data_IF_552222570030
#
_entry.id   IF_552222570030
#
_cell.length_a   1.000
_cell.length_b   1.000
_cell.length_c   1.000
_cell.angle_alpha   90.00
_cell.angle_beta   90.00
_cell.angle_gamma   90.00
#
_symmetry.space_group_name_H-M   'P 1'
#
loop_
_entity.id
_entity.type
_entity.pdbx_description
1 polymer ?
#
# COMPACT_ATOMS: atom_id res chain seq x y z
N UNK A 1 9.57 -0.30 -5.55
CA UNK A 1 8.36 -0.10 -4.01
C UNK A 1 8.55 -0.41 -2.80
N UNK A 2 7.39 -0.24 -1.87
CA UNK A 2 7.85 -0.78 -0.71
C UNK A 2 7.71 -2.01 -0.56
N UNK A 3 6.57 -2.74 -1.43
CA UNK A 3 6.74 -4.15 -1.02
C UNK A 3 8.20 -4.69 -1.91
N UNK A 4 9.04 -4.16 -2.56
CA UNK A 4 10.55 -4.50 -2.59
C UNK A 4 11.23 -4.98 -1.65
N UNK A 5 11.19 -3.57 -0.64
CA UNK A 5 12.11 -3.23 0.42
C UNK A 5 11.27 -4.20 1.15
N UNK A 6 9.77 -4.12 1.87
CA UNK A 6 10.10 -5.31 2.42
C UNK A 6 10.10 -6.69 2.33
N UNK A 7 9.83 -7.13 1.15
CA UNK A 7 10.67 -8.59 0.91
C UNK A 7 12.10 -8.78 0.90
N UNK A 8 13.07 -7.87 0.39
CA UNK A 8 14.49 -7.10 0.83
C UNK A 8 14.89 -8.02 2.82
N UNK A 9 13.61 -7.27 2.88
CA UNK A 9 14.08 -7.18 4.86
C UNK A 9 13.58 -8.84 5.13
N UNK A 10 12.50 -8.97 5.07
CA UNK A 10 12.49 -10.82 5.17
C UNK A 10 13.14 -11.59 4.65
N UNK A 11 14.33 -11.65 3.45
CA UNK A 11 15.41 -12.33 3.45
C UNK A 11 16.65 -11.54 4.05
N UNK A 12 16.74 -10.70 4.45
CA UNK A 12 18.22 -10.66 5.18
C UNK A 12 17.17 -11.11 6.89
N UNK A 13 16.23 -10.59 7.27
CA UNK A 13 16.22 -11.68 8.57
C UNK A 13 15.92 -13.26 8.46
N UNK A 14 15.99 -13.73 7.65
CA UNK A 14 15.95 -15.43 7.21
C UNK A 14 16.89 -15.72 7.21
N UNK A 15 18.29 -15.03 6.39
CA UNK A 15 19.55 -15.32 6.22
C UNK A 15 20.36 -15.05 7.77
N UNK A 16 19.62 -13.99 8.68
CA UNK A 16 20.67 -13.88 10.15
C UNK A 16 19.86 -14.77 10.94
N UNK A 17 18.81 -15.48 11.24
CA UNK A 17 18.23 -15.86 11.98
C UNK A 17 19.28 -17.39 11.22
N UNK A 18 19.35 -17.85 10.23
CA UNK A 18 20.11 -19.24 9.04
C UNK A 18 21.45 -19.01 9.76
N UNK A 19 22.30 -17.84 10.04
CA UNK A 19 23.61 -17.52 10.63
C UNK A 19 23.68 -18.01 12.14
N UNK A 20 22.90 -16.94 12.96
CA UNK A 20 22.56 -17.58 14.04
C UNK A 20 22.41 -18.63 14.56
N UNK A 21 21.33 -19.65 13.85
CA UNK A 21 21.37 -21.13 14.18
C UNK A 21 22.91 -21.92 14.39
N UNK A 22 23.69 -21.64 13.12
CA UNK A 22 25.23 -21.65 13.58
C UNK A 22 25.67 -21.27 14.90
N UNK A 23 25.37 -20.75 16.04
CA UNK A 23 25.95 -20.17 16.80
C UNK A 23 27.29 -19.90 16.71
N UNK A 24 27.07 -18.69 15.68
CA UNK A 24 28.48 -18.11 15.62
C UNK A 24 29.72 -18.02 15.08
N UNK A 25 29.40 -19.44 14.01
CA UNK A 25 29.85 -20.19 13.00
C UNK A 25 29.71 -19.60 11.87
N UNK A 26 30.74 -19.20 10.79
CA UNK A 26 30.47 -18.97 9.66
C UNK A 26 29.93 -20.37 8.81
N UNK A 27 28.98 -19.60 8.36
CA UNK A 27 27.78 -20.42 7.20
C UNK A 27 28.28 -20.19 5.67
N UNK A 28 28.68 -21.33 5.27
CA UNK A 28 28.83 -21.18 3.37
C UNK A 28 27.93 -20.57 2.81
N UNK A 29 27.94 -20.12 2.07
CA UNK A 29 26.70 -19.82 1.01
C UNK A 29 25.55 -21.07 0.62
N UNK A 30 26.52 -22.16 0.31
CA UNK A 30 25.48 -23.21 -0.19
C UNK A 30 24.73 -23.72 0.96
N UNK A 31 25.19 -23.35 2.22
CA UNK A 31 24.53 -24.00 3.31
C UNK A 31 23.61 -22.89 3.76
N UNK A 32 24.02 -21.74 3.75
CA UNK A 32 22.50 -20.58 3.97
C UNK A 32 21.66 -20.48 2.94
N UNK A 33 22.11 -21.34 1.55
CA UNK A 33 20.87 -21.41 0.63
C UNK A 33 19.88 -22.33 0.78
N UNK A 34 20.80 -23.51 1.34
CA UNK A 34 19.71 -24.79 1.55
C UNK A 34 19.21 -24.81 2.81
N UNK A 35 19.35 -23.34 3.29
CA UNK A 35 18.35 -23.25 4.74
C UNK A 35 17.10 -23.09 4.91
N UNK A 36 16.07 -23.66 5.13
CA UNK A 36 14.57 -23.77 4.99
C UNK A 36 13.89 -22.13 4.84
N UNK A 37 14.66 -21.89 5.66
CA UNK A 37 13.60 -20.15 5.56
C UNK A 37 14.43 -19.40 4.65
N UNK A 38 15.93 -19.33 4.52
CA UNK A 38 15.99 -18.58 3.27
C UNK A 38 15.18 -19.31 1.95
N UNK A 39 15.18 -20.29 1.60
CA UNK A 39 14.59 -20.89 0.46
C UNK A 39 13.09 -20.30 0.32
N UNK A 40 12.43 -20.49 1.52
CA UNK A 40 11.04 -20.37 1.81
C UNK A 40 10.80 -18.61 1.36
N UNK A 41 11.84 -17.76 1.73
CA UNK A 41 11.46 -16.26 1.08
C UNK A 41 12.25 -16.19 -0.58
N UNK A 42 13.04 -17.10 -0.56
CA UNK A 42 14.05 -16.59 -1.85
C UNK A 42 12.85 -17.26 -3.16
N UNK A 43 11.82 -18.24 -2.92
CA UNK A 43 10.67 -18.77 -3.99
C UNK A 43 10.27 -17.79 -4.30
N UNK A 44 10.16 -16.53 -3.63
CA UNK A 44 9.90 -14.80 -4.44
C UNK A 44 10.08 -14.55 -5.78
N UNK A 45 9.23 -14.55 -6.92
CA UNK A 45 9.93 -14.12 -8.00
C UNK A 45 10.71 -13.01 -8.34
N UNK A 46 10.69 -12.19 -7.35
CA UNK A 46 11.53 -10.68 -7.13
C UNK A 46 13.09 -11.83 -6.73
N UNK A 47 13.41 -12.26 -6.49
CA UNK A 47 14.91 -13.47 -6.16
C UNK A 47 15.27 -14.51 -7.03
N UNK A 48 14.33 -14.78 -7.62
CA UNK A 48 14.49 -15.32 -8.42
C UNK A 48 15.50 -15.64 -9.52
N UNK A 49 16.15 -14.67 -9.73
CA UNK A 49 16.93 -14.38 -10.56
C UNK A 49 18.07 -13.65 -10.18
N UNK A 50 18.01 -14.09 -8.80
CA UNK A 50 19.32 -12.84 -7.91
C UNK A 50 19.95 -13.91 -7.41
N UNK A 51 21.41 -13.93 -7.65
CA UNK A 51 22.68 -14.81 -6.72
C UNK A 51 22.59 -14.33 -5.25
N UNK A 52 22.61 -15.44 -4.13
CA UNK A 52 22.23 -15.19 -2.91
C UNK A 52 23.63 -14.72 -2.49
N UNK A 53 24.88 -14.89 -3.01
CA UNK A 53 26.23 -13.91 -2.56
C UNK A 53 25.83 -12.46 -2.96
N UNK A 54 24.74 -12.00 -3.85
CA UNK A 54 25.08 -10.80 -4.20
C UNK A 54 23.79 -10.27 -3.56
N UNK A 55 22.88 -10.82 -3.26
CA UNK A 55 21.86 -10.25 -2.32
C UNK A 55 22.52 -10.21 -0.74
N UNK A 56 23.62 -11.03 -0.12
CA UNK A 56 24.27 -10.95 1.03
C UNK A 56 25.23 -9.75 0.80
N UNK A 57 25.87 -9.23 -0.17
CA UNK A 57 26.60 -7.86 -0.33
C UNK A 57 26.02 -6.73 -0.81
N UNK A 58 24.31 -7.08 -0.57
CA UNK A 58 23.74 -5.90 -0.50
C UNK A 58 23.57 -5.20 1.00
N UNK A 59 23.47 -6.29 2.16
CA UNK A 59 23.82 -6.44 3.40
C UNK A 59 25.12 -6.33 3.90
N UNK A 60 26.21 -5.58 3.74
CA UNK A 60 27.55 -5.67 4.20
C UNK A 60 27.37 -4.63 6.03
N UNK A 61 26.30 -3.94 6.05
CA UNK A 61 25.95 -3.28 7.57
C UNK A 61 25.76 -4.73 8.55
N UNK A 62 24.88 -5.68 7.70
CA UNK A 62 24.97 -6.95 8.88
C UNK A 62 25.74 -8.10 8.65
N UNK A 63 26.05 -8.37 7.71
CA UNK A 63 26.90 -9.48 7.30
C UNK A 63 28.33 -9.03 6.88
N UNK A 64 29.33 -9.81 7.71
CA UNK A 64 30.81 -10.19 7.05
C UNK A 64 30.90 -11.14 5.71
N UNK A 65 31.59 -11.02 4.88
CA UNK A 65 32.35 -11.85 3.93
C UNK A 65 33.29 -12.50 4.26
N UNK A 66 33.77 -13.71 4.77
CA UNK A 66 35.31 -14.18 5.00
C UNK A 66 34.80 -15.55 4.13
N UNK A 67 36.36 -15.35 3.47
CA UNK A 67 36.97 -16.86 2.32
C UNK A 67 36.97 -17.84 3.37
N UNK A 68 36.41 -18.81 2.77
CA UNK A 68 35.91 -20.50 3.25
C UNK A 68 37.01 -21.07 3.64
N UNK A 69 38.21 -21.07 2.98
CA UNK A 69 39.34 -21.28 3.45
C UNK A 69 39.31 -23.08 2.75
N UNK A 70 38.19 -24.05 3.17
CA UNK A 70 38.04 -25.01 2.51
C UNK A 70 37.98 -25.25 1.40
N UNK A 71 37.29 -24.41 0.30
CA UNK A 71 36.68 -24.35 -0.83
C UNK A 71 37.56 -23.51 -1.93
N UNK A 72 38.14 -23.51 -2.86
CA UNK A 72 39.12 -22.61 -3.66
C UNK A 72 37.88 -21.79 -3.96
N UNK A 73 37.75 -20.12 -3.66
CA UNK A 73 36.80 -19.68 -4.10
C UNK A 73 35.38 -19.57 -3.41
N UNK A 74 35.40 -20.66 -2.75
CA UNK A 74 33.94 -20.23 -1.31
C UNK A 74 34.24 -19.13 -0.74
N UNK A 75 32.71 -18.45 -0.60
CA UNK A 75 32.19 -17.62 0.36
C UNK A 75 31.81 -18.02 1.89
N UNK A 76 32.12 -18.10 3.02
CA UNK A 76 31.64 -17.92 4.04
C UNK A 76 30.62 -16.63 4.52
N UNK A 77 29.58 -16.66 5.42
CA UNK A 77 29.11 -15.52 5.99
C UNK A 77 29.50 -15.66 7.64
N UNK A 78 29.45 -14.22 7.79
CA UNK A 78 29.46 -14.21 9.51
C UNK A 78 28.40 -13.17 9.82
N UNK A 79 27.98 -13.18 11.13
CA UNK A 79 27.07 -11.91 11.25
C UNK A 79 28.35 -10.81 11.89
N UNK A 80 28.04 -9.33 12.02
CA UNK A 80 29.13 -8.94 12.01
C UNK A 80 28.90 -8.83 13.65
N UNK A 81 29.95 -8.32 14.63
CA UNK A 81 29.79 -8.50 15.93
C UNK A 81 29.08 -6.94 16.18
N UNK A 82 28.08 -7.28 17.42
CA UNK A 82 27.50 -6.33 17.97
C UNK A 82 26.17 -5.46 17.02
N UNK A 83 25.58 -6.57 15.72
CA UNK A 83 24.72 -6.72 15.21
C UNK A 83 23.79 -7.37 16.31
N UNK A 84 22.82 -7.04 16.83
CA UNK A 84 21.55 -7.86 16.80
C UNK A 84 20.26 -7.21 16.39
N UNK A 85 20.09 -8.65 15.09
CA UNK A 85 18.32 -8.30 15.06
C UNK A 85 17.53 -9.31 15.88
N UNK A 86 16.92 -7.90 16.48
CA UNK A 86 15.54 -8.23 16.80
C UNK A 86 14.60 -8.50 16.44
N UNK A 87 13.29 -9.23 16.22
CA UNK A 87 11.95 -9.07 15.25
C UNK A 87 11.78 -7.26 15.72
N UNK A 88 12.06 -7.00 16.51
CA UNK A 88 11.33 -5.41 16.65
C UNK A 88 11.91 -4.45 16.03
N UNK A 89 13.30 -4.57 15.68
CA UNK A 89 14.20 -3.58 14.93
C UNK A 89 13.91 -3.69 13.53
N UNK A 90 12.97 -4.97 12.93
CA UNK A 90 12.91 -4.96 11.65
C UNK A 90 11.41 -4.07 11.80
N UNK A 91 10.65 -4.08 12.56
CA UNK A 91 9.35 -3.37 12.58
C UNK A 91 9.80 -1.81 13.16
N UNK A 92 10.88 -1.54 13.69
CA UNK A 92 11.34 -0.19 14.08
C UNK A 92 12.26 0.30 13.09
N UNK A 93 12.89 -0.49 12.15
CA UNK A 93 13.82 0.15 11.04
C UNK A 93 13.31 0.54 10.05
N UNK A 94 11.84 -0.06 9.73
CA UNK A 94 10.66 0.24 8.71
C UNK A 94 10.21 2.48 9.35
N UNK A 95 10.04 1.90 10.32
CA UNK A 95 9.41 3.18 11.24
C UNK A 95 10.32 4.14 11.53
N UNK A 96 11.70 4.00 11.98
CA UNK A 96 12.44 5.33 12.68
C UNK A 96 13.31 5.69 11.29
N UNK A 97 13.23 5.16 10.74
CA UNK A 97 13.69 5.44 8.99
C UNK A 97 12.78 6.82 8.28
N UNK A 98 10.97 5.70 8.75
CA UNK A 98 10.33 6.80 7.71
C UNK A 98 9.80 8.03 8.73
N UNK A 99 10.66 8.20 10.25
CA UNK A 99 10.35 9.04 11.17
C UNK A 99 11.47 10.24 11.15
N UNK A 100 12.83 9.88 10.67
CA UNK A 100 13.75 10.33 10.19
C UNK A 100 13.49 11.81 9.19
N UNK A 101 12.60 10.90 7.85
CA UNK A 101 12.99 11.10 7.06
C UNK A 101 11.36 12.18 6.47
N UNK A 102 10.13 11.28 6.93
CA UNK A 102 9.08 12.30 7.30
C UNK A 102 8.90 13.11 8.52
N UNK A 103 7.90 14.46 7.92
CA UNK A 103 7.71 15.71 8.69
C UNK A 103 6.83 14.67 9.72
N UNK A 104 7.38 15.38 11.23
CA UNK A 104 6.37 14.83 12.16
C UNK A 104 4.30 15.21 11.89
N UNK A 105 3.74 14.27 11.81
CA UNK A 105 1.84 14.63 11.97
C UNK A 105 1.43 15.57 13.19
N UNK A 106 0.92 16.34 12.53
CA UNK A 106 -0.04 17.27 13.39
C UNK A 106 -1.92 16.54 13.67
N UNK A 107 -1.19 15.97 15.18
CA UNK A 107 -2.59 15.50 15.49
C UNK A 107 -3.82 16.45 15.59
N UNK A 108 -3.72 17.32 16.38
CA UNK A 108 -4.88 18.21 16.36
C UNK A 108 -4.81 19.56 15.86
N UNK A 109 -4.98 19.44 14.58
CA UNK A 109 -4.43 21.51 14.02
C UNK A 109 -5.86 22.20 14.80
N UNK A 110 -5.37 23.42 15.21
CA UNK A 110 -6.21 24.57 15.64
C UNK A 110 -6.65 25.61 14.94
N UNK A 111 -5.60 25.92 14.18
CA UNK A 111 -6.32 26.88 12.90
C UNK A 111 -6.09 26.82 11.38
N UNK A 112 -7.07 27.07 10.98
CA UNK A 112 -6.83 27.33 9.34
C UNK A 112 -5.30 26.42 8.78
N UNK A 113 -4.57 27.47 9.01
CA UNK A 113 -3.08 27.28 8.25
C UNK A 113 -2.57 25.63 8.73
N UNK A 114 -2.79 25.46 10.15
CA UNK A 114 -2.25 24.28 10.84
C UNK A 114 -3.20 23.20 10.06
N UNK A 115 -4.50 23.71 9.75
CA UNK A 115 -5.44 22.30 9.38
C UNK A 115 -4.68 22.50 7.67
N UNK A 116 -4.48 22.98 7.16
CA UNK A 116 -3.86 22.94 5.67
C UNK A 116 -2.48 22.15 5.64
N UNK A 117 -1.71 22.31 6.52
CA UNK A 117 -0.17 21.78 6.93
C UNK A 117 -0.26 20.80 7.46
N UNK A 118 -1.25 20.10 8.23
CA UNK A 118 -1.75 19.16 8.63
C UNK A 118 -2.25 17.78 7.69
N UNK A 119 -2.87 18.62 6.80
CA UNK A 119 -3.36 17.72 5.34
C UNK A 119 -2.28 17.71 4.17
N UNK A 120 -1.34 18.63 4.17
CA UNK A 120 0.24 18.62 3.31
C UNK A 120 1.09 17.07 3.95
N UNK A 121 1.04 17.33 5.28
CA UNK A 121 1.95 16.07 5.85
C UNK A 121 1.28 15.16 6.00
N UNK A 122 -0.27 14.60 5.98
CA UNK A 122 -0.63 13.35 5.08
C UNK A 122 -0.65 13.00 4.47
N UNK A 123 -0.98 13.73 3.19
CA UNK A 123 -0.58 13.85 1.52
C UNK A 123 1.17 13.08 1.43
N UNK A 124 2.15 13.76 2.01
CA UNK A 124 3.31 13.31 2.19
C UNK A 124 3.44 11.45 3.05
N UNK A 125 2.84 11.90 3.58
CA UNK A 125 2.91 10.37 4.09
C UNK A 125 2.63 9.20 3.71
N UNK A 126 1.05 9.60 2.91
CA UNK A 126 0.59 8.95 2.11
C UNK A 126 0.82 8.33 0.27
N UNK A 127 1.59 9.52 0.22
CA UNK A 127 2.43 9.27 -1.38
C UNK A 127 3.41 8.42 -0.84
N UNK A 128 4.64 8.87 0.34
CA UNK A 128 5.65 8.08 0.27
C UNK A 128 5.17 6.42 0.66
N UNK A 129 4.06 6.00 1.41
CA UNK A 129 3.86 4.61 1.41
C UNK A 129 3.27 4.00 0.68
N UNK A 130 3.29 4.62 -0.60
CA UNK A 130 3.04 3.99 -1.64
C UNK A 130 3.67 3.81 -3.06
N UNK A 131 4.84 4.56 -2.59
CA UNK A 131 5.81 4.56 -3.30
C UNK A 131 5.92 5.88 -4.34
N UNK A 132 6.00 6.78 -3.48
CA UNK A 132 6.06 8.21 -4.04
C UNK A 132 4.93 8.57 -5.63
N UNK A 133 4.37 7.83 -5.82
CA UNK A 133 3.47 8.30 -7.36
C UNK A 133 2.50 7.19 -7.14
N UNK A 134 1.20 7.79 -7.49
CA UNK A 134 -0.12 7.33 -7.12
C UNK A 134 -1.17 8.32 -8.14
N UNK A 135 -2.59 7.35 -8.41
CA UNK A 135 -3.68 8.35 -8.61
C UNK A 135 -4.19 9.01 -7.75
N UNK A 136 -4.64 10.18 -8.21
CA UNK A 136 -5.27 11.11 -7.23
C UNK A 136 -6.58 10.72 -6.45
N UNK A 137 -7.28 9.95 -7.13
CA UNK A 137 -8.71 9.59 -6.61
C UNK A 137 -8.04 7.98 -5.64
N UNK A 138 -7.00 7.61 -5.84
CA UNK A 138 -6.77 6.25 -4.81
C UNK A 138 -5.75 7.34 -3.38
N UNK A 139 -5.18 8.01 -3.69
CA UNK A 139 -4.98 9.22 -2.52
C UNK A 139 -6.30 9.89 -2.01
N UNK A 140 -7.28 10.06 -2.46
CA UNK A 140 -8.63 10.60 -2.07
C UNK A 140 -8.92 9.32 -1.20
N UNK A 141 -9.21 8.45 -1.44
CA UNK A 141 -9.46 7.38 -0.74
C UNK A 141 -8.82 6.83 0.63
N UNK A 142 -7.20 7.77 0.88
CA UNK A 142 -6.99 7.48 2.29
C UNK A 142 -7.17 7.91 3.46
N UNK A 143 -7.66 7.41 4.30
CA UNK A 143 -8.87 7.76 5.58
C UNK A 143 -7.86 8.86 6.10
N UNK A 144 -6.72 8.65 6.61
CA UNK A 144 -6.09 10.02 7.22
C UNK A 144 -6.47 11.67 6.14
N UNK A 145 -5.56 11.10 5.10
CA UNK A 145 -6.16 12.24 4.17
C UNK A 145 -7.76 12.92 4.10
N UNK A 146 -8.55 11.61 3.88
CA UNK A 146 -10.15 12.04 3.76
C UNK A 146 -10.24 13.20 5.17
N UNK A 147 -9.76 12.51 6.01
CA UNK A 147 -9.99 13.41 8.07
C UNK A 147 -9.71 14.78 7.81
N UNK A 148 -8.33 14.77 7.53
CA UNK A 148 -7.91 16.55 7.27
C UNK A 148 -8.57 17.13 6.19
N UNK A 149 -8.92 16.71 4.91
CA UNK A 149 -9.93 17.41 4.08
C UNK A 149 -10.93 17.73 4.72
N UNK A 150 -11.33 16.44 5.35
CA UNK A 150 -12.88 16.86 6.10
C UNK A 150 -12.81 18.30 6.51
N UNK A 151 -11.89 18.35 7.20
CA UNK A 151 -11.44 19.72 8.55
C UNK A 151 -11.14 20.79 7.86
N UNK A 152 -11.10 21.14 6.88
CA UNK A 152 -10.39 22.65 5.61
C UNK A 152 -11.86 23.12 5.12
N UNK A 153 -12.47 22.03 4.81
CA UNK A 153 -13.80 22.35 4.36
C UNK A 153 -15.27 21.71 3.87
N UNK A 154 -14.25 20.34 4.19
CA UNK A 154 -15.69 18.77 3.94
C UNK A 154 -15.67 18.62 2.68
N UNK A 155 -16.49 17.55 1.60
CA UNK A 155 -16.75 17.92 0.35
C UNK A 155 -16.87 18.72 -0.74
N UNK A 156 -16.72 20.31 -0.15
CA UNK A 156 -16.77 20.90 -0.52
C UNK A 156 -15.56 21.41 -1.93
N UNK A 157 -14.58 21.18 -0.88
CA UNK A 157 -13.10 21.54 -2.11
C UNK A 157 -12.57 20.21 -3.02
N UNK A 158 -12.26 20.51 -4.11
CA UNK A 158 -11.70 19.16 -4.34
C UNK A 158 -10.29 19.30 -4.12
N UNK A 159 -10.19 17.69 -4.02
CA UNK A 159 -8.31 17.50 -3.45
C UNK A 159 -7.71 17.34 -4.79
N UNK A 160 -8.03 17.95 -6.08
CA UNK A 160 -6.75 18.47 -6.42
C UNK A 160 -6.60 19.96 -6.49
N UNK A 161 -7.46 20.52 -6.24
CA UNK A 161 -7.16 22.06 -5.96
C UNK A 161 -6.63 22.03 -4.41
N UNK A 162 -6.54 21.54 -3.46
CA UNK A 162 -6.14 21.51 -2.63
C UNK A 162 -4.16 21.41 -2.47
N UNK A 163 -3.96 19.94 -3.64
CA UNK A 163 -2.68 19.67 -3.75
C UNK A 163 -2.09 20.80 -4.41
N UNK A 164 -2.62 21.29 -5.52
CA UNK A 164 -2.29 22.17 -6.36
C UNK A 164 -1.52 23.68 -5.44
N UNK A 165 -1.76 23.79 -4.50
CA UNK A 165 -1.36 24.81 -2.88
C UNK A 165 -0.04 24.38 -2.50
N UNK A 166 0.70 22.88 -3.04
CA UNK A 166 1.80 22.52 -2.22
C UNK A 166 2.58 22.24 -3.68
N UNK A 167 3.49 23.26 -4.47
CA UNK A 167 3.82 22.44 -6.11
C UNK A 167 5.77 22.43 -5.46
N UNK A 168 5.73 22.82 -4.38
CA UNK A 168 7.23 21.95 -3.88
C UNK A 168 6.76 21.04 -3.81
N UNK A 169 6.06 20.36 -2.80
CA UNK A 169 6.11 19.36 -2.42
C UNK A 169 5.14 17.92 -3.68
N UNK A 170 4.62 18.07 -4.70
CA UNK A 170 3.44 17.61 -5.17
C UNK A 170 3.78 18.34 -6.69
N UNK A 171 3.77 17.34 -8.13
CA UNK A 171 3.82 16.87 -8.83
C UNK A 171 2.36 16.50 -9.44
N UNK A 172 1.55 17.44 -10.40
CA UNK A 172 0.53 16.38 -10.72
C UNK A 172 0.77 16.65 -12.71
N UNK A 173 -0.22 15.45 -12.82
CA UNK A 173 0.05 14.92 -14.10
C UNK A 173 -0.95 14.61 -15.00
N UNK A 174 -1.69 15.24 -16.00
CA UNK A 174 -2.97 14.59 -16.18
C UNK A 174 -2.85 13.55 -17.60
N UNK A 175 -3.22 12.52 -16.78
CA UNK A 175 -3.04 11.26 -17.87
C UNK A 175 -4.43 11.43 -19.10
N UNK A 176 -5.61 12.62 -18.98
CA UNK A 176 -6.56 12.40 -19.53
C UNK A 176 -7.51 12.50 -19.00
N UNK A 177 -8.84 12.47 -19.13
CA UNK A 177 -9.95 12.46 -19.31
C UNK A 177 -10.34 12.80 -17.44
N UNK A 178 -9.84 13.78 -17.37
CA UNK A 178 -10.30 14.09 -15.35
C UNK A 178 -9.11 13.01 -14.73
N UNK A 179 -8.50 12.25 -15.04
CA UNK A 179 -7.74 11.65 -14.42
C UNK A 179 -6.04 12.06 -14.01
N UNK A 180 -6.14 12.49 -12.96
CA UNK A 180 -4.52 13.07 -12.50
C UNK A 180 -3.91 12.02 -11.37
N UNK A 181 -2.51 11.96 -12.20
CA UNK A 181 -1.51 11.01 -11.08
C UNK A 181 -0.62 12.25 -10.23
N UNK A 182 -0.64 12.37 -9.00
CA UNK A 182 0.30 13.10 -8.14
C UNK A 182 1.62 12.36 -7.63
N UNK A 183 2.16 12.86 -7.79
CA UNK A 183 4.00 12.84 -7.17
C UNK A 183 4.50 13.16 -6.64
N UNK A 184 5.08 12.57 -5.33
CA UNK A 184 6.38 13.40 -4.55
C UNK A 184 7.28 14.03 -4.68
N UNK A 185 7.21 15.33 -4.83
CA UNK A 185 8.31 15.83 -5.27
C UNK A 185 9.26 16.10 -3.76
N UNK A 186 9.15 16.38 -2.80
CA UNK A 186 9.89 16.96 -1.63
C UNK A 186 8.84 16.48 -0.34
N UNK A 187 10.04 15.89 0.44
CA UNK A 187 9.32 15.85 1.73
C UNK A 187 9.26 16.98 2.99
N UNK A 188 10.00 18.05 2.46
CA UNK A 188 10.09 19.78 3.07
C UNK A 188 8.79 20.26 3.22
N UNK A 189 9.09 20.26 4.84
CA UNK A 189 7.30 21.39 5.14
C UNK A 189 8.10 22.79 5.77
N UNK A 190 8.65 22.93 5.80
CA UNK A 190 9.73 24.04 6.54
C UNK A 190 8.68 25.50 6.24
N UNK A 191 8.51 25.86 4.68
CA UNK A 191 7.81 26.72 4.40
C UNK A 191 6.92 27.02 4.33
N UNK A 192 6.05 27.71 5.37
CA UNK A 192 4.78 28.10 5.37
C UNK A 192 4.22 29.08 4.96
N UNK A 193 4.74 29.78 3.73
CA UNK A 193 4.57 31.26 3.24
C UNK A 193 3.60 30.96 2.24
N UNK A 194 3.01 30.01 2.14
CA UNK A 194 1.65 29.67 0.84
C UNK A 194 0.70 29.93 1.82
N UNK A 195 0.74 28.99 2.99
CA UNK A 195 -0.81 28.97 3.97
C UNK A 195 -1.77 29.96 4.26
N UNK A 196 -1.23 31.56 4.12
CA UNK A 196 -2.06 32.70 4.37
C UNK A 196 -2.91 33.04 3.19
N UNK A 197 -2.04 32.46 2.10
CA UNK A 197 -2.80 33.01 0.40
C UNK A 197 -4.24 31.75 0.90
N UNK A 198 -3.80 30.74 0.55
CA UNK A 198 -4.74 29.30 0.94
C UNK A 198 -6.33 30.15 1.71
N UNK A 199 -5.51 30.44 3.31
CA UNK A 199 -6.70 30.51 3.84
C UNK A 199 -7.82 31.67 3.30
N UNK A 200 -7.01 33.10 3.01
CA UNK A 200 -7.61 33.91 2.22
C UNK A 200 -8.73 33.32 1.09
N UNK A 201 -8.23 32.81 -0.08
CA UNK A 201 -9.16 31.88 -0.68
C UNK A 201 -9.93 31.06 -0.31
N UNK A 202 -10.12 30.56 0.36
CA UNK A 202 -10.66 29.74 1.39
C UNK A 202 -12.31 30.18 1.58
N UNK A 203 -11.41 31.41 2.25
CA UNK A 203 -12.61 32.71 2.75
C UNK A 203 -13.54 33.36 1.72
N UNK A 204 -13.02 33.22 1.11
CA UNK A 204 -13.27 34.18 -0.22
C UNK A 204 -14.35 33.24 -1.42
N UNK A 205 -13.93 32.33 -1.05
CA UNK A 205 -14.89 31.31 -2.06
C UNK A 205 -16.02 31.08 -1.19
N UNK A 206 -16.16 30.96 0.29
CA UNK A 206 -17.44 30.79 1.30
C UNK A 206 -17.92 32.11 1.24
N UNK A 207 -17.62 33.09 1.16
CA UNK A 207 -18.36 34.24 1.10
C UNK A 207 -18.84 34.64 -0.39
N UNK A 208 -18.09 34.24 -1.32
CA UNK A 208 -19.07 34.37 -2.68
C UNK A 208 -19.88 33.75 -3.26
N UNK A 209 -19.74 32.24 -2.18
CA UNK A 209 -20.77 31.67 -2.61
C UNK A 209 -22.57 32.05 -1.85
N UNK A 210 -22.34 32.34 -1.01
CA UNK A 210 -23.56 33.24 -0.64
C UNK A 210 -24.28 34.54 -1.50
N UNK A 211 -23.66 35.10 -2.15
CA UNK A 211 -24.00 36.31 -3.17
C UNK A 211 -25.24 35.70 -3.85
N UNK A 212 -25.42 34.33 -4.57
CA UNK A 212 -26.37 34.14 -5.78
C UNK A 212 -27.24 33.31 -5.11
N UNK A 213 -27.79 33.65 -3.43
CA UNK A 213 -29.32 33.46 -3.33
C UNK A 213 -30.04 34.90 -3.55
N UNK A 214 -29.70 34.93 -5.06
CA UNK A 214 -30.95 35.84 -5.62
C UNK A 214 -32.18 35.71 -5.37
N UNK A 215 -32.69 36.13 -4.66
CA UNK A 215 -34.28 36.89 -4.16
C UNK A 215 -35.46 36.58 -5.60
N UNK A 216 -35.39 35.75 -6.07
CA UNK A 216 -35.82 35.17 -7.40
C UNK A 216 -37.67 35.58 -6.76
N UNK A 217 -37.60 36.70 -6.62
CA UNK A 217 -39.26 37.04 -6.51
C UNK A 217 -40.30 36.33 -7.96
N UNK A 218 -40.07 34.80 -7.77
CA UNK A 218 -41.04 34.13 -8.95
C UNK A 218 -42.16 34.63 -8.65
N UNK A 219 -42.54 35.71 -9.15
CA UNK A 219 -44.99 36.35 -8.98
C UNK A 219 -45.07 35.51 -10.20
N UNK A 220 -45.13 33.70 -10.06
CA UNK A 220 -46.20 32.96 -10.64
C UNK A 220 -47.26 32.57 -10.08
N UNK A 221 -48.22 33.62 -10.67
CA UNK A 221 -49.51 33.59 -9.99
C UNK A 221 -50.63 32.68 -10.99
N UNK A 222 -50.20 31.70 -11.32
CA UNK A 222 -51.02 30.54 -11.89
C UNK A 222 -52.23 29.87 -10.90
N UNK A 223 -53.24 30.05 -11.37
CA UNK A 223 -54.46 29.93 -10.93
C UNK A 223 -55.00 28.68 -12.14
N UNK A 224 -55.66 27.48 -11.57
CA UNK A 224 -56.30 26.59 -12.72
C UNK A 224 -55.55 24.96 -12.52
N UNK A 225 -55.90 24.21 -10.87
CA UNK A 225 -56.98 23.57 -11.35
C UNK A 225 -57.44 22.80 -12.43
N UNK A 226 -58.10 21.48 -11.47
CA UNK A 226 -58.44 20.60 -10.56
C UNK A 226 -58.22 19.22 -10.09
N UNK A 227 -58.09 19.16 -8.79
CA UNK A 227 -59.21 18.12 -8.16
C UNK A 227 -59.18 16.94 -8.90
N UNK A 228 -59.36 15.66 -8.25
CA UNK A 228 -59.63 14.21 -8.18
C UNK A 228 -58.44 13.38 -7.90
N UNK A 229 -57.97 12.27 -7.49
CA UNK A 229 -58.96 11.54 -6.70
C UNK A 229 -58.25 11.22 -5.03
N UNK A 230 -59.21 10.54 -4.26
CA UNK A 230 -59.13 9.50 -3.24
C UNK A 230 -59.35 8.75 -2.83
N UNK A 231 -58.14 7.37 -2.57
CA UNK A 231 -58.58 6.35 -2.99
C UNK A 231 -57.15 5.23 -2.84
N UNK A 232 -56.18 4.58 -1.91
CA UNK A 232 -57.36 3.68 -1.32
C UNK A 232 -56.43 3.74 -0.42
N UNK A 233 -56.94 3.19 0.72
CA UNK A 233 -57.21 2.49 2.23
C UNK A 233 -57.36 1.16 2.42
N UNK A 234 -56.70 0.09 2.80
CA UNK A 234 -57.09 -0.98 3.14
C UNK A 234 -55.90 -1.77 2.50
N UNK A 235 -55.75 -3.09 3.62
CA UNK A 235 -54.91 -4.43 3.53
C UNK A 235 -53.95 -5.01 3.76
N UNK A 236 -54.07 -5.83 5.17
CA UNK A 236 -52.74 -5.93 5.72
C UNK A 236 -52.66 -8.29 5.53
N UNK A 237 -51.66 -8.35 5.16
CA UNK A 237 -50.91 -9.67 5.43
C UNK A 237 -51.29 -10.48 4.11
N UNK A 238 -49.92 -11.30 3.94
CA UNK A 238 -50.20 -12.95 3.71
C UNK A 238 -48.68 -13.16 3.93
N UNK A 239 -48.37 -14.49 4.07
CA UNK A 239 -47.07 -15.24 4.28
C UNK A 239 -47.54 -16.33 2.97
N UNK A 240 -45.79 -16.57 2.21
CA UNK A 240 -45.80 -17.06 1.37
C UNK A 240 -44.41 -17.00 0.44
N UNK A 241 -43.32 -17.76 1.08
CA UNK A 241 -42.74 -18.97 0.83
C UNK A 241 -43.15 -19.30 -1.20
N UNK A 242 -42.16 -19.07 -1.43
CA UNK A 242 -42.11 -19.95 -2.91
C UNK A 242 -41.33 -19.51 -3.64
N UNK A 243 -39.89 -20.43 -4.12
CA UNK A 243 -39.78 -20.96 -5.59
C UNK A 243 -38.63 -19.85 -5.95
N UNK A 244 -37.34 -20.74 -5.93
CA UNK A 244 -36.03 -20.92 -7.13
C UNK A 244 -36.85 -20.47 -8.30
N UNK A 245 -36.39 -19.66 -9.25
CA UNK A 245 -36.39 -20.26 -10.70
C UNK A 245 -34.97 -20.49 -11.41
N UNK A 246 -34.55 -21.60 -11.62
CA UNK A 246 -33.77 -22.00 -12.08
C UNK A 246 -33.77 -21.35 -13.61
N UNK A 247 -32.99 -20.45 -13.73
CA UNK A 247 -32.36 -20.01 -15.68
C UNK A 247 -32.05 -20.89 -16.11
N UNK A 248 -32.08 -20.86 -17.72
CA UNK A 248 -31.89 -21.92 -18.27
C UNK A 248 -30.62 -22.41 -18.87
N UNK A 249 -30.17 -23.26 -19.11
CA UNK A 249 -28.69 -23.86 -19.72
C UNK A 249 -28.43 -23.16 -20.87
N UNK A 250 -27.50 -22.84 -20.65
CA UNK A 250 -26.56 -22.42 -22.01
C UNK A 250 -25.25 -24.23 -22.69
N UNK A 251 -25.77 -24.89 -22.74
CA UNK A 251 -25.01 -25.96 -23.33
C UNK A 251 -23.67 -25.33 -23.76
N UNK A 252 -22.12 -25.64 -23.91
CA UNK A 252 -20.92 -25.18 -24.65
C UNK A 252 -20.44 -25.73 -23.33
N UNK A 253 -19.74 -27.14 -23.48
CA UNK A 253 -19.08 -27.29 -25.05
C UNK A 253 -17.26 -26.99 -24.76
N UNK A 254 -16.72 -27.91 -23.42
CA UNK A 254 -15.29 -27.40 -23.22
C UNK A 254 -14.76 -28.50 -22.50
N UNK A 255 -14.65 -29.67 -23.10
CA UNK A 255 -13.52 -30.54 -22.06
C UNK A 255 -12.05 -29.86 -22.23
N UNK A 256 -11.57 -29.66 -20.70
CA UNK A 256 -10.78 -29.18 -20.05
C UNK A 256 -10.11 -30.74 -19.55
N UNK A 257 -8.70 -31.54 -19.54
CA UNK A 257 -8.45 -32.26 -18.86
C UNK A 257 -8.26 -32.00 -17.61
N UNK A 258 -8.91 -33.29 -16.78
CA UNK A 258 -8.84 -33.60 -15.43
C UNK A 258 -7.36 -33.83 -15.45
N UNK A 259 -7.01 -32.91 -14.70
CA UNK A 259 -5.42 -32.94 -13.77
C UNK A 259 -5.86 -33.50 -12.54
N UNK A 260 -6.32 -35.37 -12.49
CA UNK A 260 -5.99 -36.28 -11.42
C UNK A 260 -4.24 -36.22 -11.13
N UNK A 261 -4.18 -35.43 -10.73
CA UNK A 261 -2.41 -35.40 -9.86
C UNK A 261 -2.68 -35.97 -8.54
N UNK A 262 -3.22 -36.99 -8.61
CA UNK A 262 -3.53 -38.22 -7.41
C UNK A 262 -1.92 -38.38 -7.88
N UNK A 263 -0.77 -37.64 -7.96
CA UNK A 263 0.84 -38.57 -7.21
C UNK A 263 1.03 -38.54 -5.97
N UNK A 264 0.28 -39.65 -5.27
CA UNK A 264 0.81 -39.85 -3.94
C UNK A 264 2.18 -39.56 -2.86
N UNK A 265 2.11 -38.77 -2.54
CA UNK A 265 3.42 -38.32 -2.14
C UNK A 265 4.38 -39.40 -1.21
N UNK A 266 3.86 -41.00 -1.45
CA UNK A 266 4.27 -42.06 -1.18
C UNK A 266 5.23 -42.12 -2.69
N UNK A 267 4.93 -41.90 -3.61
CA UNK A 267 5.83 -42.00 -4.78
C UNK A 267 7.05 -41.19 -5.09
N UNK A 268 6.79 -40.11 -4.83
CA UNK A 268 7.29 -39.03 -5.07
C UNK A 268 8.60 -39.44 -3.82
N UNK A 269 8.40 -39.79 -2.84
CA UNK A 269 9.45 -40.24 -1.84
C UNK A 269 10.21 -41.67 -2.25
N UNK A 270 9.14 -42.55 -2.55
CA UNK A 270 10.30 -43.69 -3.19
C UNK A 270 11.25 -43.49 -4.30
N UNK A 271 10.74 -42.17 -5.18
CA UNK A 271 11.89 -42.18 -6.38
C UNK A 271 12.67 -41.24 -5.59
N UNK A 272 12.85 -40.66 -4.47
CA UNK A 272 13.78 -39.91 -3.95
C UNK A 272 14.87 -40.83 -3.28
N UNK A 273 14.50 -42.04 -2.56
CA UNK A 273 14.57 -43.00 -1.80
C UNK A 273 15.74 -44.04 -2.27
N UNK A 274 15.05 -44.15 -4.04
CA UNK A 274 15.82 -44.84 -4.70
C UNK A 274 16.64 -44.47 -5.17
N UNK A 275 16.75 -42.61 -5.58
CA UNK A 275 17.41 -42.33 -6.31
C UNK A 275 19.20 -42.41 -5.65
N UNK A 276 19.03 -41.95 -4.25
CA UNK A 276 19.47 -41.48 -2.84
C UNK A 276 19.86 -43.17 -2.60
N UNK A 277 19.58 -44.21 -2.99
CA UNK A 277 20.48 -45.74 -2.58
C UNK A 277 21.06 -46.03 -3.70
N UNK A 278 21.24 -45.51 -4.65
CA UNK A 278 21.72 -46.15 -6.34
C UNK A 278 23.07 -45.55 -6.55
N UNK A 279 23.56 -44.40 -5.57
CA UNK A 279 24.53 -43.42 -5.78
C UNK A 279 25.53 -44.03 -4.83
N UNK A 280 26.05 -44.85 -4.70
CA UNK A 280 27.57 -45.82 -3.94
C UNK A 280 28.11 -46.35 -4.74
#
# INVERSE_FOLDING_TARGET
SDGERTKAMRLCHAMYEAVEEGKGRSVTISNLGAHFKVQKVKKDPFFASQRLLDLVQRHLDVFDLVPDGVTSGGWAIKIKTGVRLTDQDFVMAAGEIESSILPARIEEPGDFEEKCQAFRIECIHALFKRGSKVQLNELGQDPHVTKRRAAIGGASRKLLDLVNHFPQNFSLEDQGHGNFTIELVSTEVTDTSMLPGVAAQAQAETAGQRKFEGKGKGKGKGKGGPQMSPMMKGGPGWWGAGAYAPGPDWYGGGHGPAWDDEWGMEDAMNAFMTWYMAGK
#
